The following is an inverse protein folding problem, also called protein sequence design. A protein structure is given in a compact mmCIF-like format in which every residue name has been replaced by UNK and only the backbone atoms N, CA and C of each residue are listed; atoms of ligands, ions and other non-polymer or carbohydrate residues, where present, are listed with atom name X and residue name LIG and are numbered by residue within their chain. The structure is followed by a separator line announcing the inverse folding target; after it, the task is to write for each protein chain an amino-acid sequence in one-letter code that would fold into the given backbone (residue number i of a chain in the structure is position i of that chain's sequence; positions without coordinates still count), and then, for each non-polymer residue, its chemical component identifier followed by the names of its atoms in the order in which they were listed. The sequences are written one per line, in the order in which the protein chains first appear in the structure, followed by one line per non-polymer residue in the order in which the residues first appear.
data_IF_169867705091
#
_entry.id   IF_169867705091
#
_cell.length_a   1.000
_cell.length_b   1.000
_cell.length_c   1.000
_cell.angle_alpha   90.00
_cell.angle_beta   90.00
_cell.angle_gamma   90.00
#
_symmetry.space_group_name_H-M   'P 1'
#
loop_
_entity.id
_entity.type
_entity.pdbx_description
1 polymer ?
#
# COMPACT_ATOMS: atom_id res chain seq x y z
N UNK A 1 20.69 0.83 -5.98
CA UNK A 1 19.27 0.29 -6.64
C UNK A 1 18.42 1.42 -6.48
N UNK A 2 17.75 1.41 -7.85
CA UNK A 2 16.55 2.66 -7.67
C UNK A 2 15.30 2.41 -8.53
N UNK A 3 14.41 3.15 -8.34
CA UNK A 3 13.02 2.57 -8.91
C UNK A 3 13.12 2.97 -9.96
N UNK A 4 11.80 2.37 -10.58
CA UNK A 4 11.41 2.68 -12.18
C UNK A 4 11.44 3.67 -12.16
N UNK A 5 11.93 4.56 -14.07
CA UNK A 5 11.48 6.13 -13.83
C UNK A 5 12.47 7.24 -13.18
N UNK A 6 13.43 6.63 -12.01
CA UNK A 6 14.37 7.44 -11.72
C UNK A 6 15.18 7.89 -12.63
N UNK A 7 15.38 9.12 -13.06
CA UNK A 7 16.39 10.40 -14.09
C UNK A 7 17.71 9.89 -12.98
N UNK A 8 18.52 9.32 -13.66
CA UNK A 8 20.18 8.83 -13.47
C UNK A 8 21.14 9.50 -14.37
N UNK A 9 21.81 10.72 -14.66
CA UNK A 9 22.39 11.04 -15.39
C UNK A 9 23.29 10.06 -15.84
N UNK A 10 22.72 9.73 -17.29
CA UNK A 10 23.51 8.83 -18.12
C UNK A 10 25.37 8.37 -18.30
N UNK A 11 25.39 9.91 -18.29
CA UNK A 11 26.95 9.98 -18.01
C UNK A 11 28.05 9.46 -16.97
N UNK A 12 27.13 8.80 -15.68
CA UNK A 12 27.47 7.96 -14.65
C UNK A 12 27.33 6.37 -14.72
N UNK A 13 26.89 6.33 -15.70
CA UNK A 13 26.10 5.07 -15.60
C UNK A 13 26.57 4.09 -16.53
N UNK A 14 27.30 3.12 -16.51
CA UNK A 14 28.10 2.13 -17.33
C UNK A 14 27.34 0.95 -18.20
N UNK A 15 26.42 0.50 -16.80
CA UNK A 15 25.29 -0.52 -16.82
C UNK A 15 24.16 -0.19 -16.00
N UNK A 16 23.21 -0.58 -17.15
CA UNK A 16 21.56 -0.60 -16.46
C UNK A 16 21.16 -1.60 -16.66
N UNK A 17 20.61 -2.43 -15.59
CA UNK A 17 19.83 -4.09 -15.31
C UNK A 17 18.65 -3.79 -14.67
N UNK A 18 17.53 -4.54 -15.78
CA UNK A 18 16.41 -4.13 -15.02
C UNK A 18 15.95 -5.08 -14.13
N UNK A 19 15.51 -5.46 -12.93
CA UNK A 19 15.04 -6.38 -12.09
C UNK A 19 13.63 -6.68 -12.30
N UNK A 20 13.03 -7.60 -13.41
CA UNK A 20 11.42 -7.64 -14.11
C UNK A 20 10.53 -8.21 -12.49
N UNK A 21 10.82 -9.00 -11.24
CA UNK A 21 10.22 -9.59 -10.74
C UNK A 21 10.50 -10.98 -11.35
N UNK A 22 9.46 -12.11 -10.94
CA UNK A 22 9.12 -13.48 -10.80
C UNK A 22 8.60 -14.08 -12.14
N UNK A 23 9.38 -14.76 -12.77
CA UNK A 23 8.79 -15.45 -14.06
C UNK A 23 8.09 -16.85 -13.67
N UNK A 24 6.95 -17.62 -14.77
CA UNK A 24 6.21 -18.23 -14.04
C UNK A 24 7.08 -19.48 -13.49
N UNK A 25 8.50 -20.24 -13.83
CA UNK A 25 9.33 -20.97 -13.65
C UNK A 25 9.64 -20.58 -11.95
N UNK A 26 10.06 -19.24 -11.97
CA UNK A 26 10.78 -18.78 -10.39
C UNK A 26 9.51 -18.58 -9.93
N UNK A 27 8.41 -18.39 -10.15
CA UNK A 27 7.29 -18.55 -9.19
C UNK A 27 7.18 -20.02 -8.68
N UNK A 28 7.50 -21.07 -9.17
CA UNK A 28 6.99 -22.52 -9.18
C UNK A 28 8.43 -23.27 -7.69
N UNK A 29 9.74 -22.39 -8.23
CA UNK A 29 10.47 -22.78 -7.54
C UNK A 29 10.66 -21.96 -6.54
N UNK A 30 9.63 -20.63 -5.96
CA UNK A 30 9.51 -20.29 -5.19
C UNK A 30 8.68 -20.93 -3.81
N UNK A 31 7.40 -21.28 -4.49
CA UNK A 31 6.26 -22.26 -3.96
C UNK A 31 7.34 -23.04 -3.28
N UNK A 32 8.18 -23.81 -4.06
CA UNK A 32 9.06 -25.22 -2.90
C UNK A 32 9.76 -24.47 -2.11
N UNK A 33 10.42 -23.95 -2.46
CA UNK A 33 11.72 -22.82 -1.35
C UNK A 33 10.81 -22.47 -0.22
N UNK A 34 9.39 -22.14 -0.11
CA UNK A 34 8.67 -21.49 1.26
C UNK A 34 7.79 -22.72 1.81
N UNK A 35 6.88 -23.42 1.05
CA UNK A 35 6.09 -24.42 1.47
C UNK A 35 6.52 -25.83 1.78
N UNK A 36 6.53 -26.22 2.80
CA UNK A 36 7.66 -27.33 2.98
C UNK A 36 6.76 -28.43 2.48
N UNK A 37 5.31 -28.64 3.02
CA UNK A 37 4.27 -29.61 2.57
C UNK A 37 3.62 -29.61 0.80
N UNK A 38 4.29 -30.89 0.08
CA UNK A 38 3.65 -31.06 -0.89
C UNK A 38 2.38 -30.79 -1.12
N UNK A 39 1.44 -31.33 -0.24
CA UNK A 39 -0.38 -30.83 -0.56
C UNK A 39 -0.09 -29.38 0.03
N UNK A 40 0.25 -28.21 0.05
CA UNK A 40 0.13 -26.61 0.19
C UNK A 40 1.15 -26.10 -1.01
N UNK A 41 1.81 -27.03 -1.19
CA UNK A 41 2.93 -26.34 -2.81
C UNK A 41 1.36 -26.95 -3.81
N UNK A 42 0.93 -28.10 -3.84
CA UNK A 42 0.14 -27.91 -4.71
C UNK A 42 -1.12 -27.43 -4.77
N UNK A 43 -1.82 -27.09 -3.93
CA UNK A 43 -2.69 -26.37 -3.32
C UNK A 43 -2.42 -24.42 -4.06
N UNK A 44 -1.56 -24.25 -3.57
CA UNK A 44 -1.00 -22.73 -4.04
C UNK A 44 -0.50 -22.90 -5.16
N UNK A 45 -0.10 -23.78 -5.68
CA UNK A 45 0.05 -23.44 -7.10
C UNK A 45 -1.35 -23.66 -8.34
N UNK A 46 -2.49 -24.76 -7.58
CA UNK A 46 -3.49 -24.60 -8.37
C UNK A 46 -4.61 -23.55 -7.95
N UNK A 47 -4.35 -22.78 -7.10
CA UNK A 47 -4.77 -21.35 -6.95
C UNK A 47 -4.09 -20.17 -7.89
N UNK A 48 -3.02 -20.54 -7.90
CA UNK A 48 -2.09 -19.31 -8.85
C UNK A 48 -2.94 -19.44 -10.57
N UNK A 49 -3.32 -20.87 -10.78
CA UNK A 49 -3.35 -20.94 -12.16
C UNK A 49 -4.96 -20.83 -11.94
N UNK A 50 -5.70 -20.82 -11.07
CA UNK A 50 -6.99 -20.79 -11.33
C UNK A 50 -7.12 -19.08 -11.28
N UNK A 51 -6.06 -18.56 -10.82
CA UNK A 51 -6.61 -16.88 -10.74
C UNK A 51 -5.13 -16.40 -11.21
N UNK A 52 -5.94 -15.71 -12.64
CA UNK A 52 -4.81 -14.88 -13.43
C UNK A 52 -4.31 -13.54 -12.60
N UNK A 53 -5.09 -13.07 -11.75
CA UNK A 53 -4.80 -11.79 -11.15
C UNK A 53 -4.20 -11.99 -10.19
N UNK A 54 -3.96 -13.46 -9.26
CA UNK A 54 -3.50 -13.47 -8.03
C UNK A 54 -2.14 -13.64 -8.91
N UNK A 55 -1.63 -14.48 -9.90
CA UNK A 55 -0.19 -14.88 -10.24
C UNK A 55 -0.04 -14.07 -11.03
N UNK A 56 -0.61 -12.59 -11.39
CA UNK A 56 0.19 -11.66 -11.86
C UNK A 56 0.84 -10.80 -10.51
N UNK A 57 0.33 -10.42 -9.93
CA UNK A 57 0.35 -10.00 -8.60
C UNK A 57 1.51 -10.75 -8.23
N UNK A 58 1.54 -12.01 -7.70
CA UNK A 58 2.86 -12.55 -7.70
C UNK A 58 4.00 -12.80 -8.47
N UNK A 59 4.20 -11.98 -9.58
CA UNK A 59 5.62 -11.36 -10.65
C UNK A 59 6.08 -10.18 -10.04
N UNK A 60 5.35 -9.65 -8.85
CA UNK A 60 6.28 -9.24 -8.19
C UNK A 60 6.95 -9.91 -6.40
N UNK A 61 7.83 -10.29 -6.54
CA UNK A 61 8.21 -11.10 -4.88
C UNK A 61 7.91 -10.57 -3.64
N UNK A 62 7.72 -9.26 -3.26
CA UNK A 62 6.93 -8.91 -1.99
C UNK A 62 5.60 -9.34 -1.88
N UNK A 63 4.84 -9.15 -2.97
CA UNK A 63 3.67 -9.49 -3.24
C UNK A 63 3.40 -10.98 -3.06
N UNK A 64 3.71 -11.82 -4.03
CA UNK A 64 4.00 -12.87 -3.53
C UNK A 64 4.83 -13.56 -1.99
N UNK A 65 5.12 -13.21 -1.53
CA UNK A 65 6.12 -13.36 -0.18
C UNK A 65 4.66 -12.71 0.99
N UNK A 66 3.96 -11.76 0.93
CA UNK A 66 2.92 -11.02 1.26
C UNK A 66 1.29 -12.74 1.27
N UNK A 67 1.16 -12.85 -0.04
CA UNK A 67 0.39 -13.79 -0.58
C UNK A 67 0.59 -15.50 -0.05
N UNK A 68 1.78 -15.37 0.20
CA UNK A 68 2.26 -16.96 0.40
C UNK A 68 2.29 -16.99 2.31
N UNK A 69 2.43 -15.90 3.06
CA UNK A 69 2.48 -15.56 3.82
C UNK A 69 1.22 -16.07 4.98
N UNK A 70 -0.26 -15.41 3.91
CA UNK A 70 -1.31 -15.35 4.23
C UNK A 70 -1.91 -16.59 3.95
N UNK A 71 -1.80 -17.56 2.80
CA UNK A 71 -1.60 -19.07 2.74
C UNK A 71 -1.65 -19.40 3.94
N UNK A 72 -0.18 -19.67 4.56
CA UNK A 72 0.35 -20.54 5.52
C UNK A 72 -0.65 -19.88 7.30
N UNK A 73 -1.10 -18.71 6.95
CA UNK A 73 -1.70 -18.26 8.33
C UNK A 73 -3.10 -18.93 8.07
N UNK A 74 -3.66 -18.83 7.16
CA UNK A 74 -5.06 -19.34 7.10
C UNK A 74 -5.31 -21.21 6.77
N UNK A 75 -4.09 -21.51 6.28
CA UNK A 75 -4.04 -23.34 6.42
C UNK A 75 -3.78 -23.69 8.09
N UNK A 76 -2.74 -22.54 8.87
CA UNK A 76 -2.55 -23.14 9.58
C UNK A 76 -3.88 -22.94 10.99
N UNK A 77 -4.34 -21.79 10.58
CA UNK A 77 -5.01 -21.30 11.64
C UNK A 77 -6.63 -21.23 12.04
N UNK A 78 -7.29 -21.52 10.43
CA UNK A 78 -8.74 -22.33 9.81
C UNK A 78 -8.53 -23.07 10.00
N UNK A 79 -7.81 -24.06 9.17
CA UNK A 79 -7.68 -25.65 8.05
C UNK A 79 -8.58 -25.08 7.03
N UNK A 80 -8.33 -23.85 6.76
CA UNK A 80 -9.08 -23.31 5.42
C UNK A 80 -7.53 -23.09 4.39
N UNK A 81 -8.62 -23.30 3.09
CA UNK A 81 -7.30 -23.73 2.03
C UNK A 81 -6.95 -23.13 1.10
N UNK A 82 -8.31 -21.42 0.92
CA UNK A 82 -8.31 -20.67 -0.01
C UNK A 82 -8.15 -19.23 0.76
N UNK A 83 -7.68 -18.24 -0.28
CA UNK A 83 -7.88 -16.70 0.47
C UNK A 83 -9.48 -16.72 -0.06
N UNK A 84 -9.93 -15.52 1.12
CA UNK A 84 -11.07 -15.29 0.73
C UNK A 84 -11.52 -14.54 -0.65
N UNK A 85 -12.11 -15.16 -1.61
CA UNK A 85 -12.46 -14.46 -2.49
C UNK A 85 -11.76 -14.68 -3.89
N UNK A 86 -12.16 -14.73 -4.90
CA UNK A 86 -11.63 -15.27 -6.41
C UNK A 86 -11.17 -13.73 -6.54
N UNK A 87 -11.32 -13.18 -6.51
CA UNK A 87 -10.69 -11.43 -6.99
C UNK A 87 -9.52 -10.61 -6.02
N UNK A 88 -8.52 -11.04 -5.61
CA UNK A 88 -7.97 -10.48 -5.06
C UNK A 88 -6.80 -9.24 -5.80
N UNK A 89 -7.32 -8.27 -4.99
CA UNK A 89 -6.53 -6.84 -5.78
C UNK A 89 -5.41 -6.13 -4.71
N UNK A 90 -4.51 -5.56 -5.14
CA UNK A 90 -3.19 -5.13 -3.99
C UNK A 90 -3.58 -4.55 -2.92
N UNK A 91 -5.09 -4.09 -2.86
CA UNK A 91 -5.78 -3.50 -1.73
C UNK A 91 -6.20 -4.65 -0.53
N UNK A 92 -6.76 -5.86 -1.04
CA UNK A 92 -6.91 -6.96 -0.57
C UNK A 92 -5.67 -8.09 0.02
N UNK A 93 -4.95 -7.61 -0.33
CA UNK A 93 -3.31 -8.29 0.04
C UNK A 93 -3.20 -7.71 1.21
N UNK A 94 -3.01 -5.99 1.02
CA UNK A 94 -2.38 -5.86 2.08
C UNK A 94 -3.69 -5.67 3.50
N UNK A 95 -5.03 -5.79 3.20
CA UNK A 95 -5.86 -6.24 4.14
C UNK A 95 -5.57 -7.65 5.03
N UNK A 96 -5.43 -8.55 4.15
CA UNK A 96 -5.29 -10.13 4.17
C UNK A 96 -4.09 -9.79 4.94
N UNK A 97 -3.01 -8.81 4.91
CA UNK A 97 -1.56 -9.09 5.45
C UNK A 97 -1.73 -8.54 6.97
N UNK A 98 -2.60 -7.41 7.16
CA UNK A 98 -2.94 -6.85 8.30
C UNK A 98 -3.75 -7.55 9.11
N UNK A 99 -4.63 -8.71 8.87
CA UNK A 99 -5.24 -9.41 9.30
C UNK A 99 -4.69 -10.48 9.74
N UNK A 100 -3.90 -11.00 8.92
CA UNK A 100 -3.02 -12.22 9.82
C UNK A 100 -2.08 -11.81 10.73
N UNK A 101 -1.23 -10.39 10.60
CA UNK A 101 -0.21 -9.42 11.81
C UNK A 101 -1.26 -9.18 12.93
N UNK A 102 -2.23 -9.16 12.85
CA UNK A 102 -2.83 -9.11 13.52
C UNK A 102 -3.44 -10.03 14.49
N UNK A 103 -3.97 -11.11 14.01
CA UNK A 103 -4.07 -12.69 14.51
C UNK A 103 -3.00 -13.40 15.23
N UNK A 104 -1.28 -13.14 14.40
CA UNK A 104 -0.32 -13.47 14.76
C UNK A 104 -0.38 -13.40 16.27
N UNK A 105 -0.37 -12.99 17.20
CA UNK A 105 -0.80 -12.32 18.62
C UNK A 105 -1.60 -13.54 19.61
N UNK A 106 -2.86 -13.26 19.17
CA UNK A 106 -3.87 -13.95 18.92
C UNK A 106 -4.16 -15.33 19.65
N UNK A 107 -2.94 -16.49 19.38
CA UNK A 107 -2.37 -17.77 19.98
C UNK A 107 -3.22 -18.40 21.29
N UNK A 108 -3.82 -17.46 21.66
CA UNK A 108 -5.07 -17.80 22.90
C UNK A 108 -6.07 -18.60 22.78
N UNK A 109 -6.19 -19.70 22.34
CA UNK A 109 -7.12 -20.45 22.46
C UNK A 109 -8.67 -20.47 21.70
N UNK A 110 -8.57 -19.13 21.50
CA UNK A 110 -10.02 -18.69 20.89
C UNK A 110 -10.45 -19.07 19.58
N UNK A 111 -8.60 -18.94 18.75
CA UNK A 111 -8.87 -19.25 17.38
C UNK A 111 -9.12 -20.99 16.72
N UNK A 112 -9.63 -21.79 17.59
CA UNK A 112 -9.48 -23.34 17.41
C UNK A 112 -10.59 -23.64 17.27
N UNK A 113 -11.44 -22.37 16.84
CA UNK A 113 -12.90 -22.47 16.05
C UNK A 113 -13.18 -22.03 15.03
N UNK A 114 -14.00 -22.36 13.79
CA UNK A 114 -14.55 -21.91 12.65
C UNK A 114 -14.80 -20.57 12.27
N UNK A 115 -14.85 -19.81 13.45
CA UNK A 115 -15.58 -18.47 12.95
C UNK A 115 -14.08 -17.17 12.83
N UNK A 116 -13.64 -17.67 11.76
CA UNK A 116 -12.72 -16.25 10.96
C UNK A 116 -13.98 -15.17 11.03
N UNK A 117 -13.20 -13.70 11.45
CA UNK A 117 -14.02 -12.77 11.12
C UNK A 117 -13.11 -11.39 10.87
N UNK A 118 -13.10 -11.26 9.77
CA UNK A 118 -11.57 -10.06 9.31
C UNK A 118 -12.34 -8.62 10.17
N UNK A 119 -13.68 -8.70 10.27
CA UNK A 119 -14.63 -7.75 10.59
C UNK A 119 -13.70 -7.37 12.25
N UNK A 120 -14.24 -8.34 12.87
CA UNK A 120 -13.86 -8.83 14.47
C UNK A 120 -12.77 -7.95 14.90
N UNK A 121 -11.94 -8.68 13.87
CA UNK A 121 -10.15 -8.44 13.65
C UNK A 121 -9.60 -6.96 13.41
N UNK A 122 -10.34 -6.27 12.63
CA UNK A 122 -10.15 -5.05 12.67
C UNK A 122 -11.05 -4.21 13.49
N UNK A 123 -11.70 -4.32 14.21
CA UNK A 123 -12.45 -3.59 14.86
C UNK A 123 -11.94 -4.28 16.45
N UNK A 124 -11.36 -5.03 17.12
CA UNK A 124 -10.73 -5.22 18.27
C UNK A 124 -9.71 -4.61 18.23
N UNK A 125 -8.65 -4.19 16.76
CA UNK A 125 -7.56 -3.73 17.38
C UNK A 125 -7.53 -2.55 16.40
N UNK A 126 -8.48 -1.97 16.17
CA UNK A 126 -9.24 -0.21 15.95
C UNK A 126 -8.06 0.42 16.29
N UNK A 127 -7.64 1.13 17.42
CA UNK A 127 -6.33 2.01 18.14
C UNK A 127 -5.40 1.90 17.36
N UNK A 128 -5.10 0.28 17.58
CA UNK A 128 -3.56 -0.28 16.81
C UNK A 128 -3.00 0.47 15.41
N UNK A 129 -4.57 0.27 14.66
CA UNK A 129 -4.37 0.70 13.37
C UNK A 129 -4.57 1.58 13.45
N UNK A 130 -5.10 3.18 13.98
CA UNK A 130 -5.03 4.33 13.76
C UNK A 130 -4.08 4.53 14.15
N UNK A 131 -3.44 4.26 15.20
CA UNK A 131 -1.93 5.09 15.71
C UNK A 131 -0.73 4.34 14.54
N UNK A 132 -0.66 3.25 13.43
CA UNK A 132 0.24 2.70 12.66
C UNK A 132 -0.07 3.77 11.66
N UNK A 133 -1.65 4.10 11.36
CA UNK A 133 -1.75 5.13 10.16
C UNK A 133 -1.24 6.24 9.90
N UNK A 134 -1.59 7.06 11.42
CA UNK A 134 -1.04 8.53 11.46
C UNK A 134 0.38 8.41 11.55
N UNK A 135 1.06 7.22 12.42
CA UNK A 135 2.36 7.10 12.09
C UNK A 135 2.87 7.41 10.44
N UNK A 136 2.19 6.68 9.85
CA UNK A 136 2.22 6.48 8.12
C UNK A 136 2.40 7.43 7.43
N UNK A 137 0.68 8.31 7.88
CA UNK A 137 1.19 9.70 7.39
C UNK A 137 1.51 10.74 8.03
N UNK A 138 2.16 10.98 8.96
CA UNK A 138 3.15 12.28 9.00
C UNK A 138 4.30 11.74 8.67
N UNK A 139 4.83 10.63 8.43
CA UNK A 139 6.14 10.06 8.06
C UNK A 139 6.08 10.32 6.04
N UNK A 140 5.35 10.36 5.86
CA UNK A 140 4.81 10.65 4.21
C UNK A 140 4.72 11.75 4.15
N UNK A 141 3.46 12.72 4.91
CA UNK A 141 3.99 14.38 4.89
C UNK A 141 5.37 14.99 4.72
N UNK A 142 6.67 14.33 5.67
CA UNK A 142 7.73 14.73 6.24
C UNK A 142 8.73 14.24 4.97
N UNK A 143 7.60 13.31 4.74
CA UNK A 143 9.17 12.68 3.71
C UNK A 143 10.17 11.71 4.40
N UNK A 144 9.61 11.01 5.65
CA UNK A 144 10.61 10.46 6.84
C UNK A 144 10.03 8.68 6.55
N UNK A 145 11.00 7.95 6.37
CA UNK A 145 10.59 6.42 6.23
C UNK A 145 11.20 5.63 7.40
N UNK A 146 12.71 6.46 8.37
CA UNK A 146 12.78 6.04 9.49
C UNK A 146 12.08 6.90 10.66
N UNK A 147 11.77 6.20 11.99
CA UNK A 147 11.47 6.74 13.08
C UNK A 147 12.02 6.77 13.86
N UNK A 148 12.07 7.59 14.92
CA UNK A 148 12.52 7.54 16.25
C UNK A 148 11.87 7.06 17.41
N UNK A 149 12.31 6.30 18.40
CA UNK A 149 12.16 5.32 19.23
C UNK A 149 10.52 6.30 19.98
N UNK A 150 10.90 7.12 20.17
CA UNK A 150 10.25 8.55 20.71
C UNK A 150 8.57 8.97 19.92
N UNK A 151 9.02 8.60 18.43
CA UNK A 151 7.62 9.15 17.71
C UNK A 151 6.76 7.77 17.05
N UNK A 152 7.37 6.74 17.46
CA UNK A 152 6.80 5.29 17.77
C UNK A 152 6.10 5.29 18.78
N UNK A 153 6.79 5.46 20.07
CA UNK A 153 5.83 5.06 21.41
C UNK A 153 5.08 6.08 21.64
N UNK A 154 5.15 7.38 20.89
CA UNK A 154 3.66 8.35 21.98
C UNK A 154 2.55 7.49 21.14
N UNK A 155 2.42 6.90 20.21
CA UNK A 155 1.09 6.66 19.60
C UNK A 155 1.23 5.02 19.64
N UNK A 156 1.99 4.01 19.55
CA UNK A 156 2.11 2.48 19.70
C UNK A 156 2.42 2.37 21.54
N UNK A 157 2.26 1.30 21.66
CA UNK A 157 2.74 0.23 23.12
C UNK A 157 3.87 -0.41 22.31
N UNK A 158 4.88 -0.74 22.96
CA UNK A 158 6.13 -1.43 23.02
C UNK A 158 5.69 -2.88 22.80
N UNK A 159 4.54 -3.44 23.20
CA UNK A 159 4.02 -4.52 22.75
C UNK A 159 3.24 -4.83 21.17
N UNK A 160 3.11 -4.09 20.77
CA UNK A 160 2.61 -4.00 19.35
C UNK A 160 3.64 -3.68 18.08
N UNK A 161 4.47 -3.60 18.82
CA UNK A 161 5.95 -3.71 17.68
C UNK A 161 5.95 -5.49 17.37
N UNK A 162 5.45 -6.17 18.37
CA UNK A 162 5.48 -7.59 17.80
C UNK A 162 4.78 -7.87 16.89
N UNK A 163 3.53 -6.94 16.42
CA UNK A 163 2.93 -7.41 15.57
C UNK A 163 3.46 -7.84 14.03
N UNK A 164 5.09 -6.81 14.37
CA UNK A 164 6.32 -6.66 12.58
C UNK A 164 5.52 -5.92 11.76
N UNK A 165 5.02 -5.12 11.83
CA UNK A 165 4.38 -3.76 10.64
C UNK A 165 5.44 -2.84 10.74
N UNK A 166 6.16 -2.60 11.74
CA UNK A 166 8.00 -2.06 12.07
C UNK A 166 8.81 -2.76 12.37
N UNK A 167 10.09 -2.59 11.96
CA UNK A 167 10.97 -3.36 12.56
C UNK A 167 12.08 -2.26 12.89
N UNK A 168 13.39 -2.68 13.95
CA UNK A 168 14.06 -1.93 14.24
C UNK A 168 15.32 -1.97 13.37
N UNK A 169 15.96 -0.93 12.81
CA UNK A 169 17.22 -0.59 12.28
C UNK A 169 17.95 0.29 13.21
N UNK A 170 19.04 0.54 12.90
CA UNK A 170 20.26 0.66 13.79
C UNK A 170 20.01 2.45 14.13
N UNK A 171 20.41 3.16 14.38
CA UNK A 171 20.62 4.52 14.42
C UNK A 171 22.09 4.55 13.98
N UNK A 172 22.22 5.31 12.42
CA UNK A 172 23.53 5.59 12.07
C UNK A 172 24.13 6.64 12.31
N UNK A 173 23.51 7.95 12.50
CA UNK A 173 23.39 9.37 13.45
C UNK A 173 23.54 9.79 14.30
N UNK A 174 22.91 8.76 15.54
CA UNK A 174 22.70 8.97 17.18
C UNK A 174 23.73 8.28 17.83
N UNK A 175 23.92 8.41 19.19
CA UNK A 175 24.23 8.21 20.16
C UNK A 175 23.60 6.34 19.98
N UNK A 176 24.94 5.35 20.42
CA UNK A 176 24.48 4.27 19.96
C UNK A 176 23.46 2.98 20.60
N UNK A 177 22.50 3.85 21.75
CA UNK A 177 21.66 3.20 22.52
C UNK A 177 20.18 3.56 21.92
N UNK A 178 19.86 4.65 20.81
CA UNK A 178 18.94 4.86 20.50
C UNK A 178 18.02 3.76 19.48
N UNK A 179 16.85 3.53 19.64
CA UNK A 179 16.58 2.60 18.41
C UNK A 179 15.40 2.97 17.44
N UNK A 180 15.79 3.17 15.66
CA UNK A 180 14.92 3.44 15.11
C UNK A 180 13.95 2.35 14.44
N UNK A 181 12.78 2.72 14.00
CA UNK A 181 12.11 2.03 13.28
C UNK A 181 11.66 2.58 12.20
N UNK A 182 11.74 1.28 10.82
CA UNK A 182 11.12 1.64 9.80
C UNK A 182 10.05 0.75 9.46
N UNK A 183 8.44 0.64 8.77
CA UNK A 183 7.69 0.12 7.94
C UNK A 183 8.63 -1.35 7.75
N UNK A 184 7.96 -1.92 7.52
CA UNK A 184 8.00 -3.80 6.87
C UNK A 184 8.92 -3.70 5.44
N UNK A 185 8.29 -2.38 4.51
CA UNK A 185 8.36 -1.97 3.55
C UNK A 185 7.41 -0.89 3.38
N UNK A 186 8.03 -0.17 2.03
CA UNK A 186 7.24 1.36 1.46
C UNK A 186 6.04 1.27 1.30
N UNK A 187 5.20 0.42 0.76
CA UNK A 187 4.67 0.26 0.50
C UNK A 187 3.31 -0.49 1.44
N UNK A 188 3.74 -0.96 2.49
CA UNK A 188 3.37 -0.83 3.53
C UNK A 188 2.62 0.23 4.62
N UNK A 189 3.86 1.28 4.51
CA UNK A 189 3.76 2.65 4.93
C UNK A 189 2.44 3.61 3.72
N UNK A 190 3.04 3.08 2.69
CA UNK A 190 1.86 3.93 1.70
C UNK A 190 0.41 3.18 1.97
N UNK A 191 -0.01 2.05 1.97
CA UNK A 191 -0.78 1.22 2.49
C UNK A 191 -1.72 1.92 3.93
N UNK A 192 -0.79 2.33 4.87
CA UNK A 192 -1.22 3.07 6.20
C UNK A 192 -1.82 3.66 6.33
N UNK A 193 -0.85 4.56 5.11
CA UNK A 193 -0.84 6.08 5.15
C UNK A 193 -2.50 6.35 3.90
N UNK A 194 -2.56 5.74 3.11
CA UNK A 194 -3.97 5.22 2.44
C UNK A 194 -5.44 4.90 3.54
N UNK A 195 -4.93 4.61 4.08
CA UNK A 195 -5.96 4.02 5.54
C UNK A 195 -6.13 5.09 6.64
N UNK A 196 -5.19 5.75 6.63
CA UNK A 196 -5.21 7.34 7.42
C UNK A 196 -6.24 8.12 6.85
N UNK A 197 -5.54 8.78 5.73
CA UNK A 197 -7.07 9.29 4.86
C UNK A 197 -8.29 8.65 4.77
N UNK A 198 -8.70 7.15 4.87
CA UNK A 198 -10.12 7.03 4.90
C UNK A 198 -10.75 7.38 6.52
N UNK A 199 -9.43 6.68 7.13
CA UNK A 199 -10.12 6.80 8.99
C UNK A 199 -10.38 7.64 9.47
N UNK A 200 -9.58 8.80 9.45
CA UNK A 200 -9.45 10.46 10.25
C UNK A 200 -10.80 10.86 9.57
N UNK A 201 -11.36 11.26 10.23
CA UNK A 201 -12.56 12.00 9.65
C UNK A 201 -12.33 13.60 10.18
N UNK A 202 -11.17 14.23 10.11
CA UNK A 202 -10.51 15.78 10.14
C UNK A 202 -10.22 15.29 8.39
N UNK A 203 -9.82 14.51 7.89
CA UNK A 203 -9.40 14.61 6.71
C UNK A 203 -10.19 15.28 5.79
N UNK A 204 -9.92 16.52 5.02
CA UNK A 204 -10.57 16.97 4.20
C UNK A 204 -10.63 16.70 2.46
N UNK A 205 -10.94 17.46 1.73
CA UNK A 205 -11.19 17.29 0.24
C UNK A 205 -9.68 17.06 0.04
N UNK A 206 -9.11 18.26 0.60
CA UNK A 206 -7.67 18.95 0.05
C UNK A 206 -7.04 17.64 0.37
N UNK A 207 -6.87 17.28 1.33
CA UNK A 207 -5.59 16.20 1.97
C UNK A 207 -6.20 14.76 1.42
N UNK A 208 -7.22 14.21 1.40
CA UNK A 208 -7.70 12.86 0.65
C UNK A 208 -7.18 13.06 -0.77
N UNK A 209 -7.12 14.63 -1.44
CA UNK A 209 -6.46 14.16 -3.13
C UNK A 209 -4.83 14.99 -3.10
N UNK A 210 -4.78 15.16 -1.79
CA UNK A 210 -2.68 15.74 -1.93
C UNK A 210 -1.97 14.85 -2.84
N UNK A 211 -2.23 13.65 -2.56
CA UNK A 211 -1.33 12.53 -3.12
C UNK A 211 -1.39 12.22 -4.41
N UNK A 212 -2.55 13.00 -4.92
CA UNK A 212 -2.80 12.69 -6.27
C UNK A 212 -2.41 14.21 -7.25
N UNK A 213 -2.20 15.25 -6.23
CA UNK A 213 -1.60 16.42 -6.99
C UNK A 213 -0.04 15.87 -6.94
N UNK A 214 0.34 15.57 -6.11
CA UNK A 214 2.09 15.50 -6.22
C UNK A 214 2.77 14.47 -7.69
N UNK A 215 1.62 13.40 -7.54
CA UNK A 215 2.08 12.36 -9.16
C UNK A 215 1.62 13.25 -10.66
N UNK A 216 1.20 14.06 -10.54
CA UNK A 216 0.49 15.29 -11.90
C UNK A 216 1.29 16.20 -12.18
N UNK A 217 2.44 16.34 -11.19
CA UNK A 217 3.78 17.53 -11.47
C UNK A 217 5.06 17.10 -12.14
N UNK A 218 4.80 15.59 -13.15
CA UNK A 218 6.27 15.02 -13.83
C UNK A 218 5.77 14.86 -14.89
N UNK A 219 4.56 15.32 -15.14
CA UNK A 219 4.02 15.51 -17.37
C UNK A 219 4.20 16.43 -17.54
N UNK A 220 5.32 17.50 -18.23
CA UNK A 220 4.98 18.33 -19.01
C UNK A 220 3.70 19.35 -19.47
N UNK A 221 4.28 20.54 -19.39
CA UNK A 221 3.55 21.83 -19.96
C UNK A 221 1.90 21.76 -20.27
N UNK A 222 0.92 21.21 -19.38
CA UNK A 222 -0.34 21.33 -20.02
C UNK A 222 -1.38 21.86 -18.61
N UNK A 223 -1.05 23.15 -19.29
CA UNK A 223 -3.00 24.09 -18.51
C UNK A 223 -3.27 23.56 -17.08
N UNK A 224 -2.68 23.97 -15.92
CA UNK A 224 -3.54 24.21 -15.09
C UNK A 224 -5.34 24.07 -14.99
N UNK A 225 -5.36 22.87 -14.39
CA UNK A 225 -6.79 22.40 -14.03
C UNK A 225 -7.01 22.25 -12.48
N UNK A 226 -5.70 22.64 -11.68
CA UNK A 226 -6.18 22.83 -10.14
C UNK A 226 -6.34 24.52 -10.48
N UNK A 227 -7.37 25.06 -9.28
CA UNK A 227 -7.28 26.52 -8.79
C UNK A 227 -7.42 26.04 -7.09
N UNK A 228 -5.99 25.44 -6.93
CA UNK A 228 -5.25 24.69 -5.84
C UNK A 228 -3.54 25.67 -6.07
N UNK A 229 -3.79 27.27 -5.96
CA UNK A 229 -2.34 27.75 -5.72
C UNK A 229 -1.70 27.56 -4.52
N UNK A 230 -0.89 26.49 -4.88
CA UNK A 230 0.30 26.64 -3.13
C UNK A 230 1.57 27.55 -3.54
N UNK A 231 1.42 28.24 -2.76
CA UNK A 231 2.43 28.85 -2.58
C UNK A 231 3.10 28.15 -1.59
N UNK A 232 4.45 26.86 -1.99
CA UNK A 232 5.12 26.67 -0.94
C UNK A 232 6.48 27.38 -1.76
N UNK A 233 7.56 28.43 -0.91
CA UNK A 233 8.90 28.56 -1.10
C UNK A 233 9.51 27.39 -0.66
N UNK A 234 9.87 26.49 -1.97
CA UNK A 234 10.79 25.65 -1.45
C UNK A 234 12.35 26.40 -2.48
N UNK A 235 13.06 26.92 -1.86
CA UNK A 235 14.31 26.97 -2.68
C UNK A 235 14.86 25.60 -2.92
N UNK A 236 15.26 25.38 -4.18
CA UNK A 236 15.50 24.31 -5.26
C UNK A 236 17.02 24.10 -4.56
N UNK A 237 17.51 23.51 -3.43
CA UNK A 237 18.71 23.13 -3.22
C UNK A 237 18.46 22.13 -4.12
N UNK A 238 19.65 21.72 -4.85
CA UNK A 238 19.79 20.57 -5.98
C UNK A 238 19.15 19.45 -5.97
N UNK A 239 18.10 18.76 -6.29
CA UNK A 239 17.09 17.99 -6.09
C UNK A 239 17.94 16.43 -5.85
N UNK A 240 17.74 15.67 -4.90
CA UNK A 240 17.96 14.45 -5.09
C UNK A 240 17.44 13.38 -6.27
N UNK A 241 18.45 12.96 -7.15
CA UNK A 241 18.14 12.30 -8.27
C UNK A 241 17.87 11.02 -8.05
N UNK A 242 17.55 10.33 -6.91
CA UNK A 242 16.67 9.09 -6.73
C UNK A 242 15.58 9.52 -6.00
N UNK A 243 15.20 10.58 -5.85
CA UNK A 243 13.84 10.89 -5.30
C UNK A 243 12.67 10.67 -6.21
N UNK A 244 11.73 9.31 -5.81
CA UNK A 244 10.73 8.82 -6.76
C UNK A 244 9.68 9.39 -6.21
N UNK A 245 8.52 9.38 -6.66
CA UNK A 245 7.06 9.58 -6.30
C UNK A 245 5.77 8.27 -6.54
N UNK A 246 6.79 6.96 -6.11
CA UNK A 246 5.89 5.55 -6.62
C UNK A 246 5.52 5.22 -5.70
N UNK A 247 5.86 5.89 -4.37
CA UNK A 247 4.88 5.32 -2.93
C UNK A 247 3.89 6.49 -3.24
N UNK A 248 3.68 7.15 -3.65
CA UNK A 248 2.45 8.29 -3.52
C UNK A 248 1.39 7.70 -4.34
N UNK A 249 1.91 6.78 -5.71
CA UNK A 249 1.21 6.29 -6.39
C UNK A 249 0.36 5.16 -5.66
N UNK A 250 1.22 4.31 -4.72
CA UNK A 250 0.77 3.16 -4.13
C UNK A 250 -0.09 3.87 -3.16
N UNK A 251 0.21 4.49 -2.33
CA UNK A 251 -1.20 5.80 -1.79
C UNK A 251 -2.23 5.98 -2.27
N UNK A 252 -2.18 6.28 -3.26
CA UNK A 252 -3.52 7.09 -4.38
C UNK A 252 -4.29 5.20 -4.30
N UNK A 253 -3.09 4.34 -5.10
CA UNK A 253 -3.86 2.88 -5.63
C UNK A 253 -4.77 2.22 -4.18
N UNK A 254 -4.69 2.16 -3.01
CA UNK A 254 -4.80 1.60 -1.77
C UNK A 254 -6.11 2.68 -1.29
N UNK A 255 -5.91 4.04 -1.71
CA UNK A 255 -6.95 4.98 -1.33
C UNK A 255 -8.37 4.57 -2.05
N UNK A 256 -8.16 4.04 -3.21
CA UNK A 256 -9.22 3.76 -4.71
C UNK A 256 -9.69 2.03 -3.81
N UNK A 257 -8.62 1.31 -3.86
CA UNK A 257 -9.12 -0.02 -3.02
C UNK A 257 -9.87 0.35 -1.93
N UNK A 258 -9.36 0.76 -0.96
CA UNK A 258 -10.16 1.19 0.55
C UNK A 258 -11.34 1.90 0.20
N UNK A 259 -11.57 2.82 -0.97
CA UNK A 259 -12.89 3.76 -1.09
C UNK A 259 -14.05 2.70 -1.17
N UNK A 260 -13.85 1.83 -2.09
CA UNK A 260 -14.34 0.72 -2.64
C UNK A 260 -15.52 -0.10 -2.04
N UNK A 261 -16.75 0.25 -2.75
CA UNK A 261 -18.33 -0.56 -2.08
C UNK A 261 -18.00 -1.99 -1.52
N UNK A 262 -16.92 -2.82 -1.79
CA UNK A 262 -17.07 -3.98 -1.20
C UNK A 262 -16.49 -4.13 0.01
N UNK A 263 -15.78 -2.92 0.18
CA UNK A 263 -14.99 -2.53 1.73
C UNK A 263 -15.48 -1.72 2.45
N UNK A 264 -16.60 -1.36 1.88
CA UNK A 264 -17.60 -0.62 2.76
C UNK A 264 -17.86 -0.85 4.57
N UNK A 265 -18.54 -2.67 4.39
CA UNK A 265 -19.01 -3.45 5.36
C UNK A 265 -17.67 -3.60 5.99
N UNK A 266 -16.30 -3.75 5.70
CA UNK A 266 -15.23 -3.84 6.51
C UNK A 266 -14.92 -2.46 7.43
N UNK A 267 -14.93 -1.75 7.20
CA UNK A 267 -14.44 -0.11 7.39
C UNK A 267 -15.53 0.26 7.74
N UNK A 268 -16.93 0.42 7.81
CA UNK A 268 -18.31 0.50 8.78
C UNK A 268 -18.00 0.36 10.34
N UNK A 269 -16.85 -0.76 10.45
CA UNK A 269 -17.12 -1.15 12.02
C UNK A 269 -15.54 -0.39 12.99
N UNK A 270 -15.07 0.74 11.98
CA UNK A 270 -14.09 1.60 12.21
C UNK A 270 -14.64 3.11 11.88
N UNK A 271 -15.30 3.58 11.19
CA UNK A 271 -15.55 4.84 11.39
C UNK A 271 -17.56 4.74 10.59
N UNK A 272 -17.90 5.85 11.14
CA UNK A 272 -19.17 6.02 10.29
C UNK A 272 -19.27 5.78 9.22
N UNK A 273 -20.49 5.04 8.09
CA UNK A 273 -20.56 4.48 6.67
C UNK A 273 -20.97 6.16 6.15
N UNK A 274 -21.07 7.54 6.66
CA UNK A 274 -21.53 8.87 6.06
C UNK A 274 -20.24 9.17 5.33
N UNK A 275 -18.89 9.02 6.32
CA UNK A 275 -17.93 9.22 5.98
C UNK A 275 -17.29 8.95 4.72
N UNK A 276 -17.22 7.19 4.94
CA UNK A 276 -17.01 6.68 3.88
C UNK A 276 -17.48 6.78 2.64
N UNK A 277 -18.75 7.28 2.32
CA UNK A 277 -19.50 7.40 1.45
C UNK A 277 -19.06 9.03 0.95
N UNK A 278 -18.97 9.81 2.09
CA UNK A 278 -18.63 11.44 1.79
C UNK A 278 -17.37 11.42 0.76
N UNK A 279 -16.40 10.67 1.29
CA UNK A 279 -14.67 10.82 1.21
C UNK A 279 -14.98 10.01 -0.54
N UNK A 280 -15.40 8.96 -1.14
CA UNK A 280 -15.72 8.13 -2.24
C UNK A 280 -16.45 9.07 -3.58
N UNK A 281 -17.43 9.84 -2.30
CA UNK A 281 -17.83 11.26 -3.21
C UNK A 281 -16.96 12.05 -4.23
N UNK A 282 -15.83 12.28 -2.99
CA UNK A 282 -15.20 13.29 -3.47
C UNK A 282 -13.88 12.52 -4.45
N UNK A 283 -13.82 11.75 -4.10
CA UNK A 283 -12.76 10.93 -5.00
C UNK A 283 -13.16 10.36 -6.40
N UNK A 284 -14.54 9.85 -6.70
CA UNK A 284 -15.13 9.89 -7.44
C UNK A 284 -15.58 11.15 -8.41
N UNK A 285 -15.85 11.78 -7.95
CA UNK A 285 -16.03 13.80 -8.68
C UNK A 285 -14.30 14.23 -9.24
N UNK A 286 -13.49 13.73 -8.35
CA UNK A 286 -12.21 13.63 -8.94
C UNK A 286 -12.01 13.04 -10.12
N UNK A 287 -11.97 11.87 -10.11
CA UNK A 287 -11.72 10.99 -11.64
C UNK A 287 -12.77 11.54 -12.49
N UNK A 288 -13.57 11.77 -12.38
CA UNK A 288 -14.53 12.66 -13.35
C UNK A 288 -14.07 13.43 -14.22
N UNK A 289 -13.92 15.03 -13.14
CA UNK A 289 -13.15 16.02 -13.59
C UNK A 289 -11.98 16.04 -13.98
N UNK A 290 -10.99 14.92 -13.50
CA UNK A 290 -9.27 14.34 -14.33
C UNK A 290 -9.24 13.71 -15.60
N UNK A 291 -10.58 13.06 -15.84
CA UNK A 291 -11.00 12.11 -16.96
C UNK A 291 -11.09 13.14 -18.09
N UNK A 292 -12.31 14.13 -17.76
CA UNK A 292 -13.13 15.39 -18.69
C UNK A 292 -11.75 16.30 -19.01
N UNK A 293 -11.01 16.63 -18.09
CA UNK A 293 -9.84 17.31 -18.57
C UNK A 293 -8.87 16.94 -19.38
N UNK A 294 -8.43 15.55 -19.20
CA UNK A 294 -8.06 14.73 -20.27
C UNK A 294 -8.17 14.46 -21.54
N UNK A 295 -9.15 14.15 -21.55
CA UNK A 295 -10.44 14.05 -22.73
C UNK A 295 -10.26 14.99 -23.53
N UNK A 296 -10.08 16.23 -22.77
CA UNK A 296 -10.58 17.50 -23.81
C UNK A 296 -8.83 18.27 -23.94
N UNK A 297 -7.49 17.71 -23.08
CA UNK A 297 -6.69 17.88 -23.54
C UNK A 297 -5.56 16.96 -24.49
N UNK A 298 -6.60 15.65 -25.31
CA UNK A 298 -6.67 15.02 -26.64
C UNK A 298 -7.10 15.76 -27.59
N UNK A 299 -5.93 16.16 -27.99
CA UNK A 299 -6.15 17.02 -29.59
C UNK A 299 -7.65 16.16 -30.33
N UNK A 300 -8.22 16.77 -31.27
CA UNK A 300 -8.69 15.81 -32.02
C UNK A 300 -7.75 15.63 -33.48
N UNK A 301 -7.76 14.83 -33.49
CA UNK A 301 -6.93 14.44 -34.78
C UNK A 301 -7.62 15.30 -35.87
N UNK A 302 -7.30 16.82 -36.58
CA UNK A 302 -8.29 16.74 -37.76
C UNK A 302 -7.55 15.94 -38.66
N UNK A 303 -9.12 15.03 -39.05
CA UNK A 303 -9.48 14.25 -40.19
C UNK A 303 -8.53 15.28 -41.29
N UNK A 304 -7.84 15.00 -42.21
CA UNK A 304 -7.56 16.02 -43.34
C UNK A 304 -8.80 15.16 -44.21
N UNK A 305 -9.84 16.23 -44.19
CA UNK A 305 -10.38 16.00 -45.56
C UNK A 305 -9.93 16.01 -47.05
N UNK A 306 -9.93 14.60 -47.39
CA UNK A 306 -9.52 14.17 -48.64
C UNK A 306 -10.55 15.01 -49.58
N UNK A 307 -9.84 16.16 -50.62
CA UNK A 307 -10.68 16.62 -51.53
C UNK A 307 -10.37 16.11 -52.61
#
# INVERSE_FOLDING_TARGET
TARTGTEIDKNIIWKKVHLRGFSSSNLKDYTKMFFKDEGCQTLVLNQLEANPNLSSLCSVPLFCWIIFKCFEHFHSAFDSHELPDFTVTLTDIFLLMTEVRLNHIQKTNLLKKNNRSQEETYRSNKEKLFALSKIAYLGMQKSLFVFEQEEVLSDLLEQDLHLGFLKTVPNYEGTVDQSCYEFLHLTLQSFFTAFYLVTDEKVGARDLLQFFAECSMQDTTLSSCLPLSWSKNYHPTGGDPFRNKEHFHFTNLFLCGLLNKARQELLRHLIPLSTIRKKRKILLAYFFESMKSHLKGLSRARLKEYN
#
